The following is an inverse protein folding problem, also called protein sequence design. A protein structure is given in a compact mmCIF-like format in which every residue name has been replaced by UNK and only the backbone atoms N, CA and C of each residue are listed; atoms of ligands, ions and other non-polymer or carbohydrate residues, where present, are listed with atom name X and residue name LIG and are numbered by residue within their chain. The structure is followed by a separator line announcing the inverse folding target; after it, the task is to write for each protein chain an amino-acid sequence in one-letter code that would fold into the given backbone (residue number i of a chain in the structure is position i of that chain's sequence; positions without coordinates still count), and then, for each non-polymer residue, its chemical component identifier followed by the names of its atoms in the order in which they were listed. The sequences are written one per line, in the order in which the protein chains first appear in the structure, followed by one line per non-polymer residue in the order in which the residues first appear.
data_IF_122080697102
#
_entry.id   IF_122080697102
#
_cell.length_a   1.000
_cell.length_b   1.000
_cell.length_c   1.000
_cell.angle_alpha   90.00
_cell.angle_beta   90.00
_cell.angle_gamma   90.00
#
_symmetry.space_group_name_H-M   'P 1'
#
loop_
_entity.id
_entity.type
_entity.pdbx_description
1 polymer ?
#
# COMPACT_ATOMS: atom_id res chain seq x y z
N UNK A 1 9.33 7.08 -21.80
CA UNK A 1 10.49 7.44 -20.26
C UNK A 1 9.94 6.53 -19.16
N UNK A 2 10.69 5.18 -19.58
CA UNK A 2 10.11 4.21 -18.81
C UNK A 2 10.52 4.57 -17.00
N UNK A 3 9.56 5.22 -16.28
CA UNK A 3 9.68 5.71 -15.03
C UNK A 3 10.10 4.45 -14.29
N UNK A 4 10.31 3.20 -14.20
CA UNK A 4 10.75 2.12 -13.57
C UNK A 4 12.39 2.38 -13.62
N UNK A 5 12.94 2.80 -14.70
CA UNK A 5 14.75 2.26 -14.51
C UNK A 5 15.42 3.81 -14.16
N UNK A 6 14.55 4.85 -13.60
CA UNK A 6 15.32 6.36 -13.64
C UNK A 6 16.41 6.35 -11.98
N UNK A 7 15.78 5.12 -11.24
CA UNK A 7 17.03 5.32 -10.18
C UNK A 7 17.55 3.75 -10.13
N UNK A 8 17.47 2.85 -11.00
CA UNK A 8 18.48 1.63 -11.26
C UNK A 8 20.19 2.36 -12.12
N UNK A 9 21.06 1.76 -11.32
CA UNK A 9 22.44 2.04 -11.88
C UNK A 9 22.69 1.46 -12.94
N UNK A 10 23.12 2.83 -13.93
CA UNK A 10 23.48 2.46 -15.41
C UNK A 10 24.49 1.86 -15.57
N UNK A 11 24.83 0.59 -14.80
CA UNK A 11 25.84 -1.03 -15.01
C UNK A 11 24.66 -2.02 -15.37
N UNK A 12 25.33 -2.70 -15.96
CA UNK A 12 25.04 -4.40 -16.65
C UNK A 12 24.54 -5.19 -15.84
N UNK A 13 24.83 -5.03 -14.60
CA UNK A 13 23.65 -5.63 -13.18
C UNK A 13 22.61 -4.77 -12.70
N UNK A 14 22.32 -3.42 -13.31
CA UNK A 14 21.53 -2.32 -12.89
C UNK A 14 20.44 -2.62 -14.28
N UNK A 15 20.98 -2.95 -15.28
CA UNK A 15 20.15 -3.46 -16.61
C UNK A 15 19.27 -4.42 -16.42
N UNK A 16 20.22 -6.05 -16.01
CA UNK A 16 19.72 -7.05 -15.23
C UNK A 16 18.82 -6.76 -14.03
N UNK A 17 18.76 -6.18 -13.36
CA UNK A 17 18.09 -5.86 -12.42
C UNK A 17 16.42 -5.10 -12.79
N UNK A 18 16.46 -4.44 -13.79
CA UNK A 18 15.40 -3.66 -14.43
C UNK A 18 14.58 -4.91 -15.18
N UNK A 19 15.36 -5.94 -16.11
CA UNK A 19 15.04 -7.07 -16.38
C UNK A 19 13.48 -7.84 -15.54
N UNK A 20 14.81 -8.23 -14.58
CA UNK A 20 14.20 -9.15 -13.17
C UNK A 20 12.62 -8.86 -12.51
N UNK A 21 13.46 -7.29 -12.29
CA UNK A 21 11.75 -6.46 -11.76
C UNK A 21 10.43 -6.79 -12.90
N UNK A 22 10.94 -6.28 -13.70
CA UNK A 22 10.08 -6.26 -14.93
C UNK A 22 9.41 -8.02 -15.24
N UNK A 23 9.98 -8.46 -15.14
CA UNK A 23 9.55 -10.35 -15.02
C UNK A 23 8.78 -10.61 -14.02
N UNK A 24 9.31 -10.45 -13.15
CA UNK A 24 8.94 -10.59 -11.68
C UNK A 24 7.60 -9.91 -11.38
N UNK A 25 7.21 -8.54 -11.79
CA UNK A 25 6.11 -8.06 -12.17
C UNK A 25 4.82 -9.16 -13.10
N UNK A 26 5.61 -9.14 -14.28
CA UNK A 26 4.98 -10.02 -14.84
C UNK A 26 4.31 -11.52 -14.68
N UNK A 27 5.58 -11.96 -13.52
CA UNK A 27 4.94 -13.33 -13.29
C UNK A 27 3.70 -13.30 -12.10
N UNK A 28 3.84 -12.17 -11.59
CA UNK A 28 2.83 -11.70 -10.40
C UNK A 28 1.58 -12.13 -10.70
N UNK A 29 1.93 -10.56 -12.10
CA UNK A 29 0.17 -10.65 -12.62
C UNK A 29 -0.23 -11.91 -13.46
N UNK A 30 0.27 -13.01 -13.59
CA UNK A 30 0.36 -14.18 -14.06
C UNK A 30 -0.19 -15.35 -12.86
N UNK A 31 -0.08 -14.75 -12.05
CA UNK A 31 0.06 -15.78 -11.01
C UNK A 31 1.16 -17.05 -10.34
N UNK A 32 1.83 -16.77 -10.94
CA UNK A 32 3.60 -17.73 -10.74
C UNK A 32 3.92 -16.91 -9.45
N UNK A 33 3.28 -17.25 -8.75
CA UNK A 33 4.23 -16.37 -7.36
C UNK A 33 5.67 -16.43 -6.92
N UNK A 34 5.77 -18.36 -7.04
CA UNK A 34 7.10 -18.65 -6.53
C UNK A 34 8.22 -18.00 -7.45
N UNK A 35 7.66 -17.51 -9.09
CA UNK A 35 8.89 -17.23 -9.60
C UNK A 35 9.30 -16.01 -9.93
N UNK A 36 7.73 -14.87 -9.56
CA UNK A 36 7.58 -13.56 -9.07
C UNK A 36 8.72 -13.21 -8.02
N UNK A 37 8.38 -14.29 -6.80
CA UNK A 37 9.50 -14.00 -5.89
C UNK A 37 11.01 -13.84 -6.06
N UNK A 38 11.34 -15.26 -6.85
CA UNK A 38 12.95 -15.17 -7.12
C UNK A 38 13.07 -14.33 -7.86
N UNK A 39 12.58 -13.70 -8.97
CA UNK A 39 12.99 -12.44 -9.95
C UNK A 39 13.05 -11.08 -9.33
N UNK A 40 11.70 -11.14 -8.43
CA UNK A 40 12.45 -9.41 -7.73
C UNK A 40 13.46 -9.39 -6.23
N UNK A 41 13.39 -10.91 -5.77
CA UNK A 41 14.60 -11.11 -4.80
C UNK A 41 15.87 -10.78 -5.46
N UNK A 42 16.02 -11.21 -6.77
CA UNK A 42 17.49 -11.33 -7.43
C UNK A 42 17.24 -9.80 -7.84
N UNK A 43 16.39 -8.84 -8.46
CA UNK A 43 16.24 -7.66 -8.46
C UNK A 43 16.93 -6.34 -7.82
N UNK A 44 16.55 -6.90 -6.35
CA UNK A 44 16.79 -6.29 -5.14
C UNK A 44 18.19 -6.66 -4.97
N UNK A 45 18.70 -7.52 -5.02
CA UNK A 45 20.07 -8.16 -4.91
C UNK A 45 21.05 -7.59 -5.87
N UNK A 46 20.49 -7.45 -7.13
CA UNK A 46 21.53 -6.73 -8.09
C UNK A 46 21.46 -5.19 -7.58
N UNK A 47 20.22 -4.59 -7.42
CA UNK A 47 20.00 -3.47 -7.19
C UNK A 47 19.55 -2.83 -6.20
N UNK A 48 20.50 -3.14 -4.72
CA UNK A 48 19.91 -2.99 -3.31
C UNK A 48 19.00 -1.44 -2.36
N UNK A 49 19.69 0.14 -3.96
CA UNK A 49 19.57 1.10 -3.86
C UNK A 49 18.31 1.13 -4.59
N UNK A 50 18.26 0.68 -5.13
CA UNK A 50 16.51 0.97 -6.20
C UNK A 50 15.38 0.59 -5.31
N UNK A 51 14.87 1.32 -5.44
CA UNK A 51 13.32 0.87 -4.71
C UNK A 51 12.02 0.36 -5.07
N UNK A 52 12.20 0.54 -6.65
CA UNK A 52 11.09 -0.02 -7.04
C UNK A 52 10.94 -1.74 -6.84
N UNK A 53 11.82 -2.76 -7.33
CA UNK A 53 12.21 -4.21 -6.67
C UNK A 53 11.20 -4.31 -5.38
N UNK A 54 11.95 -3.24 -4.67
CA UNK A 54 11.06 -3.38 -3.13
C UNK A 54 9.64 -3.42 -2.49
N UNK A 55 9.11 -2.43 -3.68
CA UNK A 55 7.85 -2.12 -3.55
C UNK A 55 6.77 -3.32 -4.47
N UNK A 56 7.51 -3.49 -5.42
CA UNK A 56 7.03 -4.81 -5.56
C UNK A 56 6.86 -5.82 -5.46
N UNK A 57 7.93 -6.01 -4.93
CA UNK A 57 8.02 -7.68 -4.25
C UNK A 57 7.52 -7.31 -2.47
N UNK A 58 7.07 -6.44 -1.70
CA UNK A 58 6.54 -6.25 -0.70
C UNK A 58 4.99 -6.06 -1.66
N UNK A 59 4.63 -5.47 -2.67
CA UNK A 59 3.17 -6.16 -3.02
C UNK A 59 3.23 -7.57 -3.25
N UNK A 60 3.72 -8.24 -3.91
CA UNK A 60 3.98 -9.81 -4.14
C UNK A 60 3.55 -10.65 -2.58
N UNK A 61 4.40 -10.03 -1.56
CA UNK A 61 3.94 -10.93 -0.29
C UNK A 61 2.70 -10.05 -0.04
N UNK A 62 2.20 -9.03 0.02
CA UNK A 62 0.92 -8.79 0.19
C UNK A 62 -0.48 -9.40 -0.48
N UNK A 63 -0.05 -10.02 -1.61
CA UNK A 63 -0.89 -10.73 -2.41
C UNK A 63 -1.39 -12.05 -2.47
N UNK A 64 0.28 -12.60 -2.31
CA UNK A 64 0.69 -14.23 -1.37
C UNK A 64 -0.32 -14.66 -0.09
N UNK A 65 -0.26 -13.44 0.53
CA UNK A 65 -0.60 -13.52 2.39
C UNK A 65 -1.61 -13.20 2.67
N UNK A 66 -2.68 -12.81 1.05
CA UNK A 66 -4.15 -12.08 1.97
C UNK A 66 -4.66 -13.39 1.99
N UNK A 67 -5.67 -13.07 3.33
CA UNK A 67 -6.26 -14.30 3.77
C UNK A 67 -7.47 -15.21 3.05
N UNK A 68 -7.67 -14.58 2.11
CA UNK A 68 -8.38 -15.43 0.76
C UNK A 68 -7.76 -15.96 -0.15
N UNK A 69 -6.48 -16.24 0.07
CA UNK A 69 -4.90 -16.60 -0.73
C UNK A 69 -5.39 -18.01 -0.12
N UNK A 70 -5.60 -18.81 -1.22
CA UNK A 70 -6.00 -20.31 -1.01
C UNK A 70 -4.19 -21.40 -0.16
N UNK A 71 -3.15 -20.29 -0.55
CA UNK A 71 -2.02 -21.50 -0.74
C UNK A 71 -1.18 -21.64 0.56
N UNK A 72 -1.42 -20.85 1.75
CA UNK A 72 -1.34 -21.16 2.74
C UNK A 72 -2.15 -20.35 4.14
N UNK A 73 -2.98 -20.95 4.32
CA UNK A 73 -3.61 -21.49 5.62
C UNK A 73 -3.63 -20.91 6.66
N UNK A 74 -1.83 -21.36 6.84
CA UNK A 74 -1.67 -22.29 8.26
C UNK A 74 -0.33 -21.36 8.30
N UNK A 75 0.01 -20.41 7.84
CA UNK A 75 1.34 -18.96 8.03
C UNK A 75 0.35 -18.02 7.73
N UNK A 76 -0.05 -17.34 9.14
CA UNK A 76 -0.51 -16.19 9.18
C UNK A 76 0.54 -15.40 9.49
N UNK A 77 0.69 -14.47 8.35
CA UNK A 77 1.85 -13.87 7.64
C UNK A 77 2.20 -12.96 9.06
N UNK A 78 3.15 -13.04 9.51
CA UNK A 78 3.94 -11.44 9.87
C UNK A 78 4.16 -10.49 8.74
N UNK A 79 3.57 -9.52 8.61
CA UNK A 79 3.82 -8.44 7.34
C UNK A 79 5.35 -7.86 7.43
N UNK A 80 6.20 -8.81 8.22
CA UNK A 80 7.88 -7.99 8.28
C UNK A 80 8.22 -7.78 6.74
N UNK A 81 8.45 -9.01 6.38
CA UNK A 81 8.68 -8.74 5.01
C UNK A 81 8.49 -7.67 4.09
N UNK A 82 7.01 -7.67 4.19
CA UNK A 82 6.20 -6.41 3.61
C UNK A 82 7.10 -5.20 4.44
N UNK A 83 6.99 -5.17 5.06
CA UNK A 83 7.05 -3.58 5.77
C UNK A 83 8.63 -3.35 5.81
N UNK A 84 9.24 -4.02 6.20
CA UNK A 84 10.74 -4.15 5.92
C UNK A 84 11.25 -3.69 4.39
N UNK A 85 10.19 -4.27 3.42
CA UNK A 85 10.58 -3.79 1.81
C UNK A 85 10.37 -2.10 1.36
N UNK A 86 8.69 -2.00 1.73
CA UNK A 86 8.36 -0.94 2.20
C UNK A 86 8.56 0.47 3.03
N UNK A 87 9.45 -0.03 3.77
CA UNK A 87 10.16 1.06 4.53
C UNK A 87 11.53 1.30 4.39
N UNK A 88 12.18 0.62 3.67
CA UNK A 88 13.10 0.66 2.66
C UNK A 88 12.88 1.06 1.14
N UNK A 89 11.66 1.04 0.42
CA UNK A 89 11.47 1.68 -0.41
C UNK A 89 11.61 3.22 -0.29
N UNK A 90 10.69 3.34 0.42
CA UNK A 90 10.29 4.79 1.12
C UNK A 90 11.82 5.67 1.05
N UNK A 91 12.58 4.80 2.39
CA UNK A 91 14.19 5.50 2.60
C UNK A 91 14.86 5.97 1.45
N UNK A 92 14.82 5.18 0.49
CA UNK A 92 15.84 4.98 -1.02
C UNK A 92 15.25 6.14 -1.37
N UNK A 93 13.51 6.50 -1.57
CA UNK A 93 13.31 7.31 -2.60
C UNK A 93 13.55 8.83 -2.39
N UNK A 94 14.67 9.29 -2.81
CA UNK A 94 15.15 10.72 -2.34
C UNK A 94 14.57 11.81 -3.16
N UNK A 95 13.58 11.24 -4.37
CA UNK A 95 12.61 12.30 -4.65
C UNK A 95 11.61 12.01 -5.01
N UNK A 96 9.85 12.68 -4.65
CA UNK A 96 8.56 12.44 -4.56
C UNK A 96 8.51 11.86 -6.05
N UNK A 97 8.04 10.88 -5.83
CA UNK A 97 7.58 9.88 -7.36
C UNK A 97 6.30 8.44 -7.25
N UNK A 98 6.22 8.47 -8.29
CA UNK A 98 5.30 7.13 -8.51
C UNK A 98 5.90 6.20 -6.91
N UNK A 99 7.12 5.49 -7.22
CA UNK A 99 7.03 4.27 -6.23
C UNK A 99 7.35 4.65 -4.91
N UNK A 100 7.92 6.06 -4.52
CA UNK A 100 7.38 6.46 -2.90
C UNK A 100 5.79 6.49 -3.00
N UNK A 101 5.18 7.05 -3.53
CA UNK A 101 3.48 6.77 -3.55
C UNK A 101 3.05 6.08 -3.37
N UNK A 102 3.33 4.64 -4.22
CA UNK A 102 2.88 3.32 -4.29
C UNK A 102 3.44 2.95 -2.81
N UNK A 103 4.68 2.91 -2.35
CA UNK A 103 4.67 2.42 -0.89
C UNK A 103 4.30 3.13 -0.02
N UNK A 104 4.27 4.60 0.30
CA UNK A 104 3.47 4.86 1.58
C UNK A 104 1.77 4.47 1.09
N UNK A 105 1.23 4.31 0.02
CA UNK A 105 0.14 3.73 0.33
C UNK A 105 -0.23 2.04 0.60
N UNK A 106 0.79 1.72 0.50
CA UNK A 106 1.15 -0.15 0.83
C UNK A 106 1.41 0.04 2.37
N UNK A 107 2.07 0.88 3.09
CA UNK A 107 2.33 1.14 3.82
C UNK A 107 1.15 1.58 4.65
N UNK A 108 0.63 2.36 4.33
CA UNK A 108 -0.74 2.95 5.13
C UNK A 108 -1.41 1.79 5.12
N UNK A 109 -2.16 1.16 4.11
CA UNK A 109 -3.28 -0.32 4.29
C UNK A 109 -2.47 -0.98 5.19
N UNK A 110 -1.37 -1.83 5.31
CA UNK A 110 -0.47 -2.33 6.09
C UNK A 110 -0.50 -2.23 7.86
N UNK A 111 -0.34 -0.72 7.73
CA UNK A 111 -0.70 -0.51 9.46
C UNK A 111 -1.54 -0.09 10.18
N UNK A 112 -2.70 0.10 9.19
CA UNK A 112 -4.27 0.11 9.16
C UNK A 112 -4.76 -1.19 9.42
N UNK A 113 -4.25 -2.19 9.29
CA UNK A 113 -4.70 -3.27 9.35
C UNK A 113 -4.49 -4.06 10.58
N UNK A 114 -2.86 -3.54 11.15
CA UNK A 114 -2.63 -3.76 12.46
C UNK A 114 -2.72 -2.90 12.97
N UNK A 115 -4.02 -2.22 12.93
CA UNK A 115 -4.79 -0.96 13.88
C UNK A 115 -3.67 0.25 14.22
N UNK A 116 -2.47 0.49 13.68
CA UNK A 116 -1.20 1.56 13.64
C UNK A 116 -2.03 2.59 12.88
N UNK A 117 -3.38 2.93 13.41
CA UNK A 117 -3.79 4.13 13.18
C UNK A 117 -3.07 5.49 12.69
N UNK A 118 -2.20 6.16 13.67
CA UNK A 118 -1.32 7.19 13.34
C UNK A 118 -0.49 6.95 12.31
N UNK A 119 0.18 6.00 12.46
CA UNK A 119 1.27 5.08 11.09
C UNK A 119 0.69 5.21 9.68
N UNK A 120 -0.62 4.88 9.72
CA UNK A 120 -1.34 4.62 8.56
C UNK A 120 -1.88 6.29 8.15
N UNK A 121 -1.88 6.99 9.14
CA UNK A 121 -2.51 8.08 8.78
C UNK A 121 -1.37 8.99 7.86
N UNK A 122 -0.20 8.83 9.10
CA UNK A 122 1.17 9.51 7.89
C UNK A 122 1.40 8.68 6.95
N UNK A 123 1.47 8.19 6.36
CA UNK A 123 1.66 7.25 4.83
C UNK A 123 0.42 7.68 4.16
N UNK A 124 -0.87 7.77 4.74
CA UNK A 124 -1.49 7.88 3.30
C UNK A 124 -1.39 9.85 3.25
N UNK A 125 -1.27 10.69 4.34
CA UNK A 125 -0.94 11.80 4.11
C UNK A 125 0.16 12.29 3.16
N UNK A 126 1.45 11.42 3.09
CA UNK A 126 2.68 11.44 2.20
C UNK A 126 1.66 11.32 0.77
N UNK A 127 1.46 10.13 0.45
CA UNK A 127 0.94 9.34 -0.31
C UNK A 127 -0.27 10.34 -1.35
N UNK A 128 -1.31 11.09 -0.46
CA UNK A 128 -1.99 11.79 -1.10
C UNK A 128 -1.06 13.37 -1.12
N UNK A 129 -0.35 14.00 -0.94
CA UNK A 129 0.45 14.96 -1.56
C UNK A 129 1.11 14.62 -2.74
N UNK A 130 1.41 13.29 -2.98
CA UNK A 130 1.69 12.48 -4.04
C UNK A 130 1.02 12.36 -4.99
N UNK A 131 0.06 12.98 -4.83
CA UNK A 131 -1.32 12.77 -5.75
C UNK A 131 -2.05 11.49 -5.51
N UNK A 132 -2.02 10.98 -4.99
CA UNK A 132 -2.56 9.47 -4.63
C UNK A 132 -4.43 9.97 -4.17
N UNK A 133 -5.58 9.42 -5.21
CA UNK A 133 -7.07 9.70 -4.74
C UNK A 133 -7.70 9.26 -3.97
N UNK A 134 -7.22 7.85 -3.84
CA UNK A 134 -6.68 6.94 -2.71
C UNK A 134 -6.75 7.30 -1.54
N UNK A 135 -5.63 7.54 -1.58
CA UNK A 135 -4.80 8.20 0.36
C UNK A 135 -5.43 9.23 0.34
N UNK A 136 -6.00 10.18 -0.13
CA UNK A 136 -7.08 10.91 0.32
C UNK A 136 -8.38 11.13 0.71
N UNK A 137 -8.79 9.93 -0.34
CA UNK A 137 -9.95 9.18 0.86
C UNK A 137 -10.19 8.63 2.11
N UNK A 138 -8.57 7.94 2.42
CA UNK A 138 -8.22 7.07 3.32
C UNK A 138 -7.84 7.91 4.37
N UNK A 139 -7.34 9.51 4.33
CA UNK A 139 -7.00 10.76 5.30
C UNK A 139 -8.44 11.24 5.58
N UNK A 140 -9.44 11.32 5.01
CA UNK A 140 -10.60 11.63 5.41
C UNK A 140 -11.11 10.97 6.07
N UNK A 141 -10.98 9.37 5.95
CA UNK A 141 -11.68 8.15 6.91
C UNK A 141 -11.05 7.94 8.49
N UNK A 142 -9.81 8.07 8.35
CA UNK A 142 -9.00 8.35 9.16
C UNK A 142 -9.16 9.47 10.38
N UNK A 143 -9.94 10.44 9.89
CA UNK A 143 -9.61 11.77 10.55
C UNK A 143 -10.66 11.49 11.68
N UNK A 144 -10.55 11.59 12.97
CA UNK A 144 -11.31 11.63 14.20
C UNK A 144 -12.18 12.42 14.35
N UNK A 145 -12.05 13.81 13.57
CA UNK A 145 -13.07 14.98 14.05
C UNK A 145 -13.98 14.63 12.37
N UNK A 146 -13.82 14.18 11.45
CA UNK A 146 -14.98 13.60 10.54
C UNK A 146 -15.52 12.25 10.84
N UNK A 147 -15.07 11.53 11.69
CA UNK A 147 -15.70 10.53 12.08
C UNK A 147 -16.57 11.16 13.35
N UNK A 148 -16.28 12.05 14.25
CA UNK A 148 -16.99 12.87 14.94
C UNK A 148 -18.46 13.59 14.78
N UNK A 149 -17.62 14.34 13.76
CA UNK A 149 -19.18 15.29 12.76
C UNK A 149 -19.93 14.22 12.11
N UNK A 150 -19.39 12.95 11.42
CA UNK A 150 -20.53 12.12 10.53
C UNK A 150 -21.05 11.15 11.92
N UNK A 151 -20.80 11.17 13.31
CA UNK A 151 -21.70 10.27 14.05
C UNK A 151 -22.89 11.62 15.09
N UNK A 152 -22.49 12.62 14.86
CA UNK A 152 -22.86 13.18 15.12
C UNK A 152 -24.52 13.67 14.15
N UNK A 153 -24.00 14.22 12.65
CA UNK A 153 -25.35 14.04 11.69
C UNK A 153 -26.12 12.59 11.96
N UNK A 154 -25.22 11.74 11.93
CA UNK A 154 -26.05 10.46 11.56
C UNK A 154 -26.86 10.12 12.95
N UNK A 155 -26.77 10.53 13.91
CA UNK A 155 -27.48 10.85 14.91
C UNK A 155 -28.50 12.07 14.77
N UNK A 156 -28.51 13.30 14.40
CA UNK A 156 -29.52 14.27 14.25
C UNK A 156 -30.55 13.84 12.74
N UNK A 157 -30.19 12.90 12.17
CA UNK A 157 -30.86 12.56 11.28
C UNK A 157 -31.81 11.22 11.75
N UNK A 158 -31.46 10.46 12.69
CA UNK A 158 -32.38 9.65 13.32
C UNK A 158 -33.58 10.16 14.11
N UNK A 159 -33.15 11.59 15.21
CA UNK A 159 -33.55 11.97 15.82
C UNK A 159 -35.06 12.53 15.33
N UNK A 160 -34.31 13.33 13.94
CA UNK A 160 -35.64 13.81 12.78
C UNK A 160 -36.65 13.29 12.18
N UNK A 161 -36.37 11.78 12.14
CA UNK A 161 -36.83 10.55 11.49
C UNK A 161 -38.36 10.62 12.70
N UNK A 162 -37.35 10.38 13.82
CA UNK A 162 -38.11 9.76 15.10
C UNK A 162 -39.26 11.10 15.24
N UNK A 163 -38.48 11.94 15.70
CA UNK A 163 -39.71 13.52 15.60
C UNK A 163 -40.54 13.13 15.21
N UNK A 164 -40.45 13.14 13.42
CA UNK A 164 -41.61 12.76 12.49
C UNK A 164 -42.71 11.81 12.93
N UNK A 165 -41.85 10.65 13.31
CA UNK A 165 -42.76 9.52 13.38
C UNK A 165 -43.85 10.00 14.35
N UNK A 166 -43.55 10.51 15.47
CA UNK A 166 -44.63 11.04 16.93
C UNK A 166 -45.65 12.11 16.79
N UNK A 167 -45.49 12.42 15.22
CA UNK A 167 -46.45 13.94 14.63
C UNK A 167 -47.29 13.48 13.58
N UNK A 168 -47.18 11.97 13.18
CA UNK A 168 -48.30 11.91 12.33
C UNK A 168 -49.08 10.32 12.60
N UNK A 169 -49.08 10.59 14.34
CA UNK A 169 -50.00 9.56 14.80
C UNK A 169 -51.43 10.74 15.57
N UNK A 170 -51.57 11.48 15.81
CA UNK A 170 -52.44 12.60 15.69
C UNK A 170 -53.75 12.68 15.07
#
# INVERSE_FOLDING_TARGET
MNILAADAEATEAGAEAVRLNTEGVAAAEAGQWEEAEARLSEAVRLAPHWAAPLNNRAQLYRLLHDPLNPLDPLNPTDPAEALQDLEAAVQLCTTDGPVKRQACVQLGLLHRLHGRHEAAHSCFCTAAQLGSAFAKTQVAALNPMAALCNKMLVKMMADVRAGRAEHDDE
#
